data_IF_802873467127
#
_entry.id   IF_802873467127
#
_cell.length_a   1.000
_cell.length_b   1.000
_cell.length_c   1.000
_cell.angle_alpha   90.00
_cell.angle_beta   90.00
_cell.angle_gamma   90.00
#
_symmetry.space_group_name_H-M   'P 1'
#
loop_
_entity.id
_entity.type
_entity.pdbx_description
1 polymer ?
#
# COMPACT_ATOMS: atom_id res chain seq x y z
N UNK A 1 -64.71 -24.80 18.26
CA UNK A 1 -64.09 -23.46 18.17
C UNK A 1 -64.14 -22.27 18.28
N UNK A 2 -64.33 -21.39 18.87
CA UNK A 2 -64.85 -20.10 19.08
C UNK A 2 -64.48 -19.05 18.07
N UNK A 3 -65.47 -18.29 17.54
CA UNK A 3 -64.48 -16.96 16.77
C UNK A 3 -63.28 -16.47 17.57
N UNK A 4 -63.16 -16.32 18.90
CA UNK A 4 -61.67 -16.05 19.51
C UNK A 4 -60.76 -16.53 19.46
N UNK A 5 -61.16 -18.13 19.93
CA UNK A 5 -59.66 -19.18 19.72
C UNK A 5 -59.54 -19.36 18.06
N UNK A 6 -60.09 -19.10 17.02
CA UNK A 6 -59.42 -18.52 15.79
C UNK A 6 -59.12 -17.60 15.36
N UNK A 7 -59.31 -16.86 16.02
CA UNK A 7 -58.26 -15.24 15.92
C UNK A 7 -56.97 -15.47 16.45
N UNK A 8 -56.94 -16.58 17.57
CA UNK A 8 -55.67 -16.41 18.55
C UNK A 8 -54.57 -17.67 17.78
N UNK A 9 -55.65 -18.66 16.94
CA UNK A 9 -55.08 -19.21 16.27
C UNK A 9 -53.90 -18.58 14.71
N UNK A 10 -54.97 -17.40 14.27
CA UNK A 10 -54.23 -17.05 13.13
C UNK A 10 -53.12 -16.34 13.57
N UNK A 11 -53.35 -15.76 14.97
CA UNK A 11 -51.72 -14.58 15.44
C UNK A 11 -50.81 -15.50 15.97
N UNK A 12 -50.83 -16.69 16.49
CA UNK A 12 -49.61 -17.78 16.54
C UNK A 12 -48.97 -17.63 15.45
N UNK A 13 -50.02 -18.48 14.71
CA UNK A 13 -49.22 -18.38 13.39
C UNK A 13 -48.50 -17.45 12.72
N UNK A 14 -49.32 -16.13 12.56
CA UNK A 14 -48.13 -14.82 12.29
C UNK A 14 -46.88 -14.78 13.07
N UNK A 15 -47.09 -14.86 14.70
CA UNK A 15 -46.41 -14.90 15.63
C UNK A 15 -44.96 -16.01 14.97
N UNK A 16 -45.21 -17.02 15.38
CA UNK A 16 -44.46 -18.21 14.61
C UNK A 16 -43.64 -18.24 13.06
N UNK A 17 -44.28 -17.52 11.53
CA UNK A 17 -43.82 -16.98 10.89
C UNK A 17 -42.64 -15.52 11.04
N UNK A 18 -43.45 -14.73 12.45
CA UNK A 18 -42.29 -13.80 12.34
C UNK A 18 -41.14 -14.40 12.88
N UNK A 19 -41.04 -14.97 13.72
CA UNK A 19 -40.27 -15.47 14.90
C UNK A 19 -39.03 -16.69 13.66
N UNK A 20 -39.96 -17.57 12.63
CA UNK A 20 -38.71 -18.48 11.99
C UNK A 20 -38.17 -17.26 10.85
N UNK A 21 -38.91 -16.27 10.33
CA UNK A 21 -37.62 -15.07 9.39
C UNK A 21 -36.77 -14.63 10.39
N UNK A 22 -36.85 -14.13 11.68
CA UNK A 22 -36.07 -13.56 12.50
C UNK A 22 -35.01 -14.40 12.68
N UNK A 23 -34.92 -15.98 12.81
CA UNK A 23 -34.21 -16.96 12.99
C UNK A 23 -33.59 -16.97 11.78
N UNK A 24 -33.90 -17.27 10.66
CA UNK A 24 -33.09 -17.74 9.38
C UNK A 24 -32.38 -15.84 9.21
N UNK A 25 -32.96 -15.11 9.60
CA UNK A 25 -32.24 -13.49 9.04
C UNK A 25 -30.79 -13.46 10.29
N UNK A 26 -31.20 -13.92 11.15
CA UNK A 26 -29.72 -13.68 12.78
C UNK A 26 -28.90 -14.73 11.80
N UNK A 27 -29.08 -16.14 11.14
CA UNK A 27 -28.14 -16.89 10.62
C UNK A 27 -27.57 -16.26 9.25
N UNK A 28 -28.34 -15.72 8.58
CA UNK A 28 -27.57 -14.81 7.54
C UNK A 28 -26.85 -13.72 7.97
N UNK A 29 -26.88 -13.22 8.58
CA UNK A 29 -26.16 -11.76 8.66
C UNK A 29 -24.88 -12.29 10.22
N UNK A 30 -25.15 -13.54 10.84
CA UNK A 30 -23.92 -14.03 11.37
C UNK A 30 -22.94 -14.69 10.62
N UNK A 31 -23.32 -14.83 9.21
CA UNK A 31 -22.51 -15.54 8.42
C UNK A 31 -21.71 -14.02 7.73
N UNK A 32 -23.08 -13.08 7.42
CA UNK A 32 -21.94 -12.25 6.50
C UNK A 32 -20.99 -11.65 7.83
N UNK A 33 -21.11 -11.17 8.68
CA UNK A 33 -20.54 -10.94 9.84
C UNK A 33 -19.24 -11.61 10.20
N UNK A 34 -19.26 -12.68 9.86
CA UNK A 34 -18.05 -13.78 9.48
C UNK A 34 -16.88 -13.22 8.60
N UNK A 35 -17.67 -13.46 7.65
CA UNK A 35 -16.92 -12.81 6.33
C UNK A 35 -16.56 -11.85 5.89
N UNK A 36 -17.24 -10.24 6.77
CA UNK A 36 -16.27 -9.22 7.07
C UNK A 36 -15.35 -9.35 8.09
N UNK A 37 -15.30 -9.86 8.80
CA UNK A 37 -14.81 -9.91 9.65
C UNK A 37 -13.53 -10.60 9.11
N UNK A 38 -13.35 -11.72 8.27
CA UNK A 38 -12.06 -12.57 7.61
C UNK A 38 -11.60 -11.65 6.98
N UNK A 39 -12.52 -10.82 5.49
CA UNK A 39 -12.02 -9.46 4.46
C UNK A 39 -11.01 -8.28 5.63
N UNK A 40 -11.64 -7.93 6.69
CA UNK A 40 -10.92 -7.23 7.60
C UNK A 40 -9.14 -7.77 8.19
N UNK A 41 -9.45 -8.87 8.43
CA UNK A 41 -8.07 -9.33 8.68
C UNK A 41 -6.92 -9.35 7.73
N UNK A 42 -7.68 -9.86 5.95
CA UNK A 42 -7.06 -9.37 5.18
C UNK A 42 -6.45 -8.24 4.66
N UNK A 43 -7.32 -7.26 4.56
CA UNK A 43 -7.07 -6.01 4.57
C UNK A 43 -6.01 -5.78 5.28
N UNK A 44 -6.05 -5.68 6.86
CA UNK A 44 -5.42 -5.15 7.51
C UNK A 44 -3.68 -5.91 6.96
N UNK A 45 -3.55 -6.94 7.09
CA UNK A 45 -2.21 -7.35 6.56
C UNK A 45 -1.72 -6.69 5.07
N UNK A 46 -2.68 -6.71 4.52
CA UNK A 46 -2.50 -5.94 3.10
C UNK A 46 -1.38 -4.94 3.11
N UNK A 47 -2.46 -3.89 4.30
CA UNK A 47 -2.18 -2.63 4.75
C UNK A 47 -0.68 -2.65 5.16
N UNK A 48 -0.33 -3.70 6.52
CA UNK A 48 1.02 -4.05 6.76
C UNK A 48 2.10 -4.11 6.07
N UNK A 49 1.92 -5.30 5.30
CA UNK A 49 3.10 -5.38 4.05
C UNK A 49 3.17 -4.14 3.10
N UNK A 50 2.06 -3.25 2.98
CA UNK A 50 2.53 -2.49 2.21
C UNK A 50 3.19 -1.01 2.55
N UNK A 51 2.97 -0.96 4.04
CA UNK A 51 3.36 -0.49 4.80
C UNK A 51 5.13 0.02 5.35
N UNK A 52 5.33 -1.84 5.09
CA UNK A 52 6.39 -2.21 4.82
C UNK A 52 7.29 -2.04 3.86
N UNK A 53 6.62 -2.17 2.63
CA UNK A 53 7.37 -1.93 1.52
C UNK A 53 8.10 -0.49 1.38
N UNK A 54 6.43 0.19 1.56
CA UNK A 54 6.89 2.08 1.55
C UNK A 54 8.03 2.37 2.38
N UNK A 55 8.07 2.03 3.43
CA UNK A 55 9.17 2.01 4.55
C UNK A 55 10.69 1.82 4.07
N UNK A 56 10.79 0.82 3.15
CA UNK A 56 12.28 0.11 2.75
C UNK A 56 12.37 1.16 1.35
N UNK A 57 11.17 1.19 0.79
CA UNK A 57 11.29 2.43 -0.22
C UNK A 57 11.86 3.56 -0.01
N UNK A 58 11.11 3.97 1.09
CA UNK A 58 11.71 5.66 1.47
C UNK A 58 12.70 5.47 1.71
N UNK A 59 13.42 4.42 2.46
CA UNK A 59 14.84 4.38 3.17
C UNK A 59 15.63 4.64 2.13
N UNK A 60 15.51 3.67 1.00
CA UNK A 60 16.37 3.32 -0.22
C UNK A 60 16.48 4.86 -0.92
N UNK A 61 15.52 5.68 -0.88
CA UNK A 61 14.95 7.07 -1.91
C UNK A 61 16.27 7.67 -0.76
N UNK A 62 16.10 7.85 0.13
CA UNK A 62 17.37 8.57 1.30
C UNK A 62 18.38 8.71 1.00
N UNK A 63 18.71 7.21 0.84
CA UNK A 63 20.22 6.58 1.31
C UNK A 63 20.69 7.24 -1.00
N UNK A 64 19.75 6.87 -1.60
CA UNK A 64 20.12 7.12 -3.19
C UNK A 64 20.20 8.22 -2.75
N UNK A 65 19.85 9.72 -2.68
CA UNK A 65 19.77 10.64 -2.83
C UNK A 65 21.21 11.66 -1.80
N UNK A 66 21.02 10.71 -0.80
CA UNK A 66 22.48 11.37 -0.08
C UNK A 66 23.53 11.01 -0.85
N UNK A 67 23.84 9.66 -1.66
CA UNK A 67 24.75 9.37 -2.51
C UNK A 67 25.05 10.32 -3.40
N UNK A 68 24.04 10.78 -4.17
CA UNK A 68 23.82 11.82 -5.29
C UNK A 68 24.36 12.81 -5.20
N UNK A 69 24.64 13.58 -3.67
CA UNK A 69 24.85 14.65 -3.04
C UNK A 69 26.22 14.50 -2.99
N UNK A 70 26.95 13.20 -2.67
CA UNK A 70 28.35 13.46 -2.84
C UNK A 70 28.73 12.68 -4.37
N UNK A 71 28.41 12.57 -5.18
CA UNK A 71 28.59 12.10 -6.60
C UNK A 71 28.87 13.64 -7.33
N UNK A 72 28.10 14.23 -7.03
CA UNK A 72 28.22 15.84 -7.73
C UNK A 72 30.01 16.78 -7.08
N UNK A 73 29.82 16.32 -5.78
CA UNK A 73 31.56 16.04 -5.21
C UNK A 73 32.34 16.04 -6.03
N UNK A 74 32.70 14.44 -6.52
CA UNK A 74 33.31 13.83 -6.99
C UNK A 74 33.21 14.35 -8.38
N UNK A 75 32.40 14.73 -9.58
CA UNK A 75 31.99 15.27 -10.47
C UNK A 75 33.14 16.37 -10.81
N UNK A 76 32.70 16.97 -9.58
CA UNK A 76 33.63 18.69 -9.48
C UNK A 76 35.06 18.08 -9.43
N UNK A 77 35.64 17.14 -8.44
CA UNK A 77 37.10 16.90 -8.39
C UNK A 77 38.05 16.28 -9.67
N UNK A 78 36.76 15.52 -10.09
CA UNK A 78 37.24 14.75 -11.73
C UNK A 78 37.43 16.25 -12.41
N UNK A 79 36.80 17.25 -12.74
CA UNK A 79 36.78 18.63 -13.40
C UNK A 79 38.03 18.79 -13.25
N UNK A 80 38.52 19.34 -12.05
CA UNK A 80 39.13 19.86 -11.36
C UNK A 80 41.09 18.95 -11.83
N UNK A 81 40.61 17.79 -11.43
CA UNK A 81 41.72 16.67 -11.88
C UNK A 81 42.59 17.00 -13.65
N UNK A 82 41.30 16.90 -14.24
CA UNK A 82 41.01 17.37 -15.67
C UNK A 82 41.75 18.52 -16.59
N UNK A 83 41.78 19.49 -15.67
CA UNK A 83 42.46 21.10 -15.50
C UNK A 83 43.73 20.92 -15.21
N UNK A 84 44.22 20.19 -13.97
CA UNK A 84 45.89 19.78 -13.59
C UNK A 84 46.01 19.08 -14.96
N UNK A 85 45.70 17.81 -15.37
CA UNK A 85 46.60 16.91 -15.80
C UNK A 85 46.40 17.40 -17.65
N UNK A 86 45.72 18.63 -17.74
CA UNK A 86 46.03 18.92 -19.31
C UNK A 86 47.12 20.07 -19.20
N UNK A 87 47.06 20.99 -18.05
CA UNK A 87 48.42 21.74 -17.58
C UNK A 87 49.58 21.12 -18.05
N UNK A 88 49.97 20.15 -16.98
CA UNK A 88 51.01 19.55 -16.74
C UNK A 88 51.34 18.42 -17.94
N UNK A 89 50.26 18.19 -19.15
CA UNK A 89 50.92 17.79 -20.25
C UNK A 89 51.09 18.50 -21.40
N UNK A 90 50.57 19.99 -21.39
CA UNK A 90 51.56 20.85 -22.04
C UNK A 90 52.79 21.01 -21.62
N UNK A 91 52.82 21.43 -20.69
CA UNK A 91 54.05 21.40 -19.62
C UNK A 91 55.33 20.39 -20.50
N UNK A 92 54.88 19.11 -20.20
CA UNK A 92 55.81 18.13 -20.32
C UNK A 92 55.82 18.10 -22.18
N UNK A 93 55.05 18.43 -23.10
CA UNK A 93 54.98 18.60 -24.26
C UNK A 93 55.64 20.00 -24.61
N UNK A 94 55.82 20.84 -23.98
CA UNK A 94 56.41 21.64 -23.76
C UNK A 94 58.50 21.58 -23.78
N UNK A 95 58.41 20.66 -22.55
CA UNK A 95 59.79 20.18 -22.72
C UNK A 95 60.67 19.44 -23.63
N UNK A 96 59.17 18.04 -23.82
CA UNK A 96 59.32 17.76 -25.21
C UNK A 96 59.99 17.95 -26.33
N UNK A 97 59.27 19.16 -26.73
CA UNK A 97 60.13 19.70 -27.98
C UNK A 97 61.16 20.16 -27.99
N UNK A 98 62.09 20.88 -27.04
CA UNK A 98 63.46 20.69 -26.94
C UNK A 98 64.15 19.36 -26.64
N UNK A 99 63.42 18.33 -27.01
CA UNK A 99 64.50 16.81 -27.41
C UNK A 99 64.54 16.03 -28.70
N UNK A 100 65.08 15.72 -28.86
CA UNK A 100 65.33 14.93 -30.74
C UNK A 100 64.95 13.99 -30.71
N UNK A 101 63.56 13.73 -29.93
CA UNK A 101 62.71 11.93 -30.00
C UNK A 101 61.40 12.18 -30.31
N UNK A 102 61.34 11.04 -31.13
CA UNK A 102 59.39 11.17 -31.47
C UNK A 102 58.72 10.58 -30.33
N UNK A 103 58.14 11.63 -29.65
CA UNK A 103 57.41 11.29 -28.12
C UNK A 103 56.03 11.26 -28.96
N UNK A 104 55.31 10.55 -27.85
CA UNK A 104 54.09 10.63 -28.06
C UNK A 104 53.63 11.68 -27.45
N UNK A 105 52.06 12.21 -27.99
CA UNK A 105 51.67 13.53 -27.62
C UNK A 105 50.85 12.71 -26.03
N UNK A 106 51.27 13.28 -25.06
CA UNK A 106 50.93 12.71 -23.91
C UNK A 106 49.80 13.72 -23.59
N UNK A 107 49.54 14.93 -23.99
CA UNK A 107 48.10 15.43 -23.89
C UNK A 107 46.99 14.83 -24.44
N UNK A 108 47.26 14.00 -25.96
CA UNK A 108 46.26 13.28 -26.30
C UNK A 108 45.65 11.76 -25.54
N UNK A 109 46.80 11.43 -25.01
CA UNK A 109 46.88 9.91 -24.10
C UNK A 109 45.67 10.64 -22.91
N UNK A 110 46.18 11.57 -22.42
CA UNK A 110 45.77 11.83 -21.08
C UNK A 110 44.52 12.12 -21.49
N UNK A 111 44.25 12.87 -22.63
CA UNK A 111 42.43 13.76 -22.71
C UNK A 111 41.60 12.87 -23.16
N UNK A 112 42.07 11.73 -23.74
CA UNK A 112 41.67 10.23 -24.16
C UNK A 112 40.87 9.58 -23.12
N UNK A 113 42.06 9.33 -22.12
CA UNK A 113 41.26 8.74 -21.13
C UNK A 113 40.45 9.54 -20.02
N UNK A 114 40.79 11.11 -19.58
CA UNK A 114 39.65 11.68 -18.95
C UNK A 114 38.49 11.88 -19.71
N UNK A 115 38.24 12.06 -21.24
CA UNK A 115 36.95 11.94 -21.28
C UNK A 115 36.24 10.81 -21.61
N UNK A 116 36.57 9.23 -21.42
CA UNK A 116 36.52 7.97 -21.11
C UNK A 116 35.97 7.89 -19.39
N UNK A 117 36.78 8.57 -18.90
CA UNK A 117 35.96 8.77 -17.57
C UNK A 117 34.63 9.79 -17.41
N UNK A 118 35.19 10.72 -17.98
CA UNK A 118 33.53 11.89 -17.30
C UNK A 118 32.68 11.25 -18.29
N UNK A 119 32.22 10.75 -19.16
CA UNK A 119 31.61 9.61 -19.69
C UNK A 119 31.18 8.80 -18.53
N UNK A 120 32.04 7.86 -18.64
CA UNK A 120 31.37 6.95 -17.65
C UNK A 120 30.52 7.32 -16.16
N UNK A 121 30.99 8.36 -15.66
CA UNK A 121 30.49 9.14 -14.28
C UNK A 121 29.32 9.72 -15.00
N UNK A 122 29.17 10.63 -16.07
CA UNK A 122 27.66 10.88 -16.13
C UNK A 122 26.30 9.57 -16.57
N UNK A 123 27.23 8.71 -17.49
CA UNK A 123 26.19 7.21 -17.40
C UNK A 123 25.89 6.83 -16.21
N UNK A 124 26.76 7.25 -15.06
CA UNK A 124 26.66 6.45 -13.63
C UNK A 124 25.55 7.26 -13.22
N UNK A 125 25.79 8.94 -12.98
CA UNK A 125 24.60 9.52 -12.36
C UNK A 125 23.44 9.74 -13.05
N UNK A 126 23.37 9.62 -14.49
CA UNK A 126 21.91 9.69 -15.35
C UNK A 126 20.78 8.31 -14.83
N UNK A 127 21.72 7.26 -14.24
CA UNK A 127 21.32 6.18 -13.70
C UNK A 127 20.67 5.93 -12.30
N UNK A 128 21.52 6.82 -11.80
CA UNK A 128 21.25 7.20 -10.03
C UNK A 128 19.75 8.06 -10.29
N UNK A 129 19.39 9.53 -11.20
CA UNK A 129 18.60 10.04 -11.01
C UNK A 129 17.05 9.26 -11.83
N UNK A 130 17.92 8.05 -12.32
CA UNK A 130 16.47 7.51 -13.33
C UNK A 130 15.57 6.36 -11.82
N UNK A 131 16.80 5.76 -11.18
CA UNK A 131 16.49 5.05 -10.03
C UNK A 131 15.68 5.70 -8.93
N UNK A 132 16.16 7.05 -9.04
CA UNK A 132 15.41 8.25 -7.70
C UNK A 132 14.13 8.46 -8.18
N UNK A 133 13.90 8.40 -9.87
CA UNK A 133 12.47 8.67 -10.18
C UNK A 133 11.89 7.98 -9.84
N UNK A 134 12.35 6.73 -9.97
CA UNK A 134 11.30 5.45 -10.06
C UNK A 134 11.49 5.36 -8.96
N UNK A 135 11.76 5.24 -7.56
CA UNK A 135 11.70 4.83 -6.58
C UNK A 135 10.39 5.81 -5.89
N UNK A 136 10.58 7.24 -6.53
CA UNK A 136 9.78 8.58 -6.08
C UNK A 136 8.32 7.81 -6.41
N UNK A 137 8.57 7.71 -7.80
CA UNK A 137 6.81 7.04 -8.16
C UNK A 137 6.04 5.74 -7.40
N UNK A 138 7.14 4.81 -7.00
CA UNK A 138 6.92 3.50 -6.39
C UNK A 138 6.21 4.06 -5.09
N UNK A 139 6.75 5.18 -4.64
CA UNK A 139 6.18 5.48 -3.26
C UNK A 139 5.09 6.34 -3.12
N UNK A 140 4.74 6.92 -4.56
CA UNK A 140 3.63 8.00 -4.64
C UNK A 140 2.12 6.45 -4.87
N UNK A 141 2.85 5.57 -5.73
CA UNK A 141 1.85 4.45 -5.82
C UNK A 141 1.34 3.45 -4.47
N UNK A 142 2.50 3.46 -3.82
CA UNK A 142 1.99 3.17 -2.29
C UNK A 142 1.46 3.54 -1.63
N UNK A 143 1.60 4.41 -1.80
CA UNK A 143 0.53 5.83 -0.62
C UNK A 143 -0.62 5.56 -1.20
N UNK A 144 -0.86 5.29 -2.48
CA UNK A 144 -2.46 5.56 -3.16
C UNK A 144 -2.86 3.91 -2.45
N UNK A 145 -2.17 3.07 -3.16
CA UNK A 145 -2.82 1.80 -2.22
C UNK A 145 -2.84 1.56 -0.96
N UNK A 146 -1.71 2.12 -0.14
CA UNK A 146 -2.25 2.38 1.60
C UNK A 146 -3.65 3.12 1.65
N UNK A 147 -4.04 4.16 0.91
CA UNK A 147 -5.31 4.94 1.15
C UNK A 147 -6.26 4.05 0.92
N UNK A 148 -6.43 3.72 -0.57
CA UNK A 148 -7.44 2.83 -1.20
C UNK A 148 -8.40 1.69 -0.31
N UNK A 149 -6.92 0.60 0.55
CA UNK A 149 -7.30 -0.11 1.13
C UNK A 149 -7.57 0.70 2.71
N UNK A 150 -7.35 1.38 3.48
CA UNK A 150 -7.88 1.79 4.03
C UNK A 150 -9.46 2.32 4.28
N UNK A 151 -9.38 2.78 2.96
CA UNK A 151 -11.17 3.45 2.85
C UNK A 151 -12.43 2.16 2.58
N UNK A 152 -11.41 0.75 1.95
CA UNK A 152 -12.22 -0.28 2.07
C UNK A 152 -12.30 -1.03 3.46
N UNK A 153 -10.80 -0.69 3.90
CA UNK A 153 -11.13 -0.93 5.38
C UNK A 153 -12.38 -0.48 6.44
N UNK A 154 -12.39 0.73 6.01
CA UNK A 154 -13.51 1.93 6.87
C UNK A 154 -15.16 1.10 6.73
N UNK A 155 -14.75 0.86 4.97
CA UNK A 155 -16.19 0.36 4.81
C UNK A 155 -16.85 -0.82 4.97
N UNK A 156 -15.81 -2.17 5.30
CA UNK A 156 -16.01 -3.28 6.33
C UNK A 156 -16.20 -3.22 7.75
N UNK A 157 -15.47 -2.18 8.27
CA UNK A 157 -15.86 -1.83 9.46
C UNK A 157 -17.45 -1.21 9.75
N UNK A 158 -17.85 -0.52 8.90
CA UNK A 158 -18.99 0.21 9.15
C UNK A 158 -20.41 -1.30 9.06
N UNK A 159 -19.82 -2.44 7.42
CA UNK A 159 -20.61 -3.48 7.46
C UNK A 159 -20.68 -3.95 8.78
N UNK A 160 -19.71 -4.41 9.53
CA UNK A 160 -19.55 -5.46 10.55
C UNK A 160 -20.39 -5.00 11.24
N UNK A 161 -20.20 -3.51 12.19
CA UNK A 161 -21.12 -2.66 12.93
C UNK A 161 -23.08 -2.80 12.78
N UNK A 162 -23.00 -2.88 11.04
CA UNK A 162 -24.31 -3.27 10.55
C UNK A 162 -24.88 -4.47 10.92
N UNK A 163 -24.18 -5.57 10.61
CA UNK A 163 -24.43 -6.95 10.85
C UNK A 163 -24.80 -7.22 12.51
N UNK A 164 -24.21 -6.67 13.34
CA UNK A 164 -24.13 -6.78 14.78
C UNK A 164 -25.91 -5.84 15.21
N UNK A 165 -25.86 -4.89 14.67
CA UNK A 165 -27.08 -4.30 15.09
C UNK A 165 -28.85 -5.16 14.36
N UNK A 166 -28.29 -5.83 13.04
CA UNK A 166 -29.11 -6.39 12.26
C UNK A 166 -29.38 -7.69 13.57
N UNK A 167 -28.01 -8.20 13.74
CA UNK A 167 -28.29 -9.48 14.49
C UNK A 167 -28.99 -9.24 15.74
N UNK A 168 -28.59 -8.08 16.98
CA UNK A 168 -29.94 -8.21 17.72
C UNK A 168 -31.32 -7.38 17.58
N UNK A 169 -31.74 -7.07 16.41
CA UNK A 169 -32.84 -6.75 15.84
C UNK A 169 -33.66 -7.89 15.40
N UNK A 170 -32.94 -9.33 15.20
CA UNK A 170 -33.75 -10.36 14.75
C UNK A 170 -33.64 -11.13 16.16
N UNK A 171 -32.27 -10.85 17.20
CA UNK A 171 -32.60 -11.79 18.45
C UNK A 171 -34.16 -11.19 18.90
N UNK A 172 -34.31 -9.46 19.06
CA UNK A 172 -35.48 -8.79 19.51
C UNK A 172 -36.63 -9.48 19.11
N UNK A 173 -36.80 -9.73 17.79
CA UNK A 173 -37.99 -9.83 17.10
C UNK A 173 -38.28 -11.39 17.54
N UNK A 174 -37.64 -12.44 17.56
CA UNK A 174 -37.26 -13.89 18.17
C UNK A 174 -38.15 -13.95 19.97
N UNK A 175 -37.71 -12.78 20.41
CA UNK A 175 -38.03 -13.18 21.99
C UNK A 175 -39.21 -12.39 21.47
N UNK A 176 -39.86 -11.23 21.04
CA UNK A 176 -41.28 -10.92 21.50
C UNK A 176 -42.11 -11.84 20.67
N UNK A 177 -41.71 -12.60 19.25
CA UNK A 177 -42.62 -13.39 18.73
C UNK A 177 -42.48 -14.72 19.73
N UNK A 178 -41.58 -14.89 20.19
CA UNK A 178 -42.09 -16.19 21.22
C UNK A 178 -42.97 -15.85 22.52
N UNK A 179 -42.97 -14.77 22.93
CA UNK A 179 -43.49 -14.38 24.13
C UNK A 179 -45.61 -14.36 23.16
N UNK A 180 -45.53 -13.95 22.28
CA UNK A 180 -46.90 -13.44 21.70
C UNK A 180 -47.33 -14.76 21.24
N UNK A 181 -46.29 -16.27 20.95
CA UNK A 181 -46.60 -17.35 20.57
C UNK A 181 -47.28 -18.07 21.75
N UNK A 182 -46.19 -17.88 22.74
CA UNK A 182 -46.90 -18.49 24.20
C UNK A 182 -48.47 -17.93 24.73
N UNK A 183 -48.52 -16.57 24.17
CA UNK A 183 -49.61 -15.98 24.63
C UNK A 183 -50.66 -16.76 23.82
N UNK A 184 -50.75 -16.50 22.60
CA UNK A 184 -52.14 -17.50 21.76
C UNK A 184 -51.94 -18.55 21.85
N UNK A 185 -51.04 -19.36 21.74
CA UNK A 185 -51.29 -20.72 22.21
C UNK A 185 -52.23 -21.13 23.30
N UNK A 186 -52.07 -20.31 24.64
CA UNK A 186 -52.97 -20.12 25.90
C UNK A 186 -54.49 -19.98 25.60
N UNK A 187 -54.54 -18.74 25.00
CA UNK A 187 -56.07 -18.61 24.59
C UNK A 187 -56.48 -19.62 23.16
N UNK A 188 -56.01 -20.36 22.90
CA UNK A 188 -56.59 -21.30 21.98
C UNK A 188 -56.96 -22.70 22.60
N UNK A 189 -56.32 -22.86 23.23
CA UNK A 189 -56.78 -23.97 24.01
C UNK A 189 -57.65 -23.94 25.55
N UNK A 190 -57.99 -22.33 25.66
CA UNK A 190 -58.82 -22.46 26.78
C UNK A 190 -60.35 -21.81 26.02
#
# INVERSE_FOLDING_TARGET
MTPEQKKHEEEYFAAKKKYEMAYANKAKYSREKAGAETKRQQLINSINSKKSELKKVSQTYTDLTKTNGKDNEIESHIQKAAKHLSAAATQFKNIGKSSNGNQKDLEMVFSSKVAKSKKHISEAFSGIEKAKKNLSGRKTALNGEITKLNGELATVKTSITRYVTLIDEADTTMRTASVDMAYHKKHMTA
#
